data_IF_528831891135
#
_entry.id   IF_528831891135
#
_cell.length_a   1.000
_cell.length_b   1.000
_cell.length_c   1.000
_cell.angle_alpha   90.00
_cell.angle_beta   90.00
_cell.angle_gamma   90.00
#
_symmetry.space_group_name_H-M   'P 1'
#
loop_
_entity.id
_entity.type
_entity.pdbx_description
1 polymer ?
#
# COMPACT_ATOMS: atom_id res chain seq x y z
N UNK A 1 -15.91 23.02 -23.95
CA UNK A 1 -14.25 22.82 -22.91
C UNK A 1 -13.72 21.61 -23.21
N UNK A 2 -12.89 21.26 -23.91
CA UNK A 2 -11.75 19.93 -23.56
C UNK A 2 -10.70 20.31 -24.85
N UNK A 3 -10.09 21.49 -24.12
CA UNK A 3 -8.33 22.39 -24.78
C UNK A 3 -7.63 21.37 -25.11
N UNK A 4 -7.34 19.90 -24.45
CA UNK A 4 -6.23 19.05 -24.36
C UNK A 4 -7.16 17.48 -24.33
N UNK A 5 -6.35 16.63 -25.24
CA UNK A 5 -6.58 15.36 -25.11
C UNK A 5 -5.52 14.71 -24.56
N UNK A 6 -5.80 13.25 -24.63
CA UNK A 6 -4.82 12.28 -24.04
C UNK A 6 -3.56 12.48 -24.82
N UNK A 7 -3.79 12.13 -26.09
CA UNK A 7 -2.84 12.11 -27.03
C UNK A 7 -1.86 13.33 -26.73
N UNK A 8 -2.44 14.58 -27.10
CA UNK A 8 -1.56 16.05 -26.28
C UNK A 8 -1.05 16.02 -25.30
N UNK A 9 -1.13 15.27 -24.32
CA UNK A 9 -0.44 14.90 -22.86
C UNK A 9 0.47 13.87 -23.35
N UNK A 10 0.13 12.47 -24.39
CA UNK A 10 1.26 11.81 -24.00
C UNK A 10 2.32 12.59 -24.95
N UNK A 11 2.37 13.36 -26.21
CA UNK A 11 3.03 13.89 -26.87
C UNK A 11 3.93 14.81 -26.12
N UNK A 12 3.22 15.63 -25.18
CA UNK A 12 3.84 16.68 -24.34
C UNK A 12 4.91 15.67 -23.61
N UNK A 13 4.79 14.21 -23.06
CA UNK A 13 5.56 13.53 -22.05
C UNK A 13 6.59 13.13 -23.52
N UNK A 14 6.49 12.73 -24.35
CA UNK A 14 7.32 12.19 -25.18
C UNK A 14 8.46 13.07 -25.65
N UNK A 15 8.15 14.30 -25.71
CA UNK A 15 9.03 15.84 -26.15
C UNK A 15 9.87 16.13 -25.08
N UNK A 16 9.24 15.47 -23.28
CA UNK A 16 10.01 15.28 -22.34
C UNK A 16 11.09 14.77 -22.36
N UNK A 17 10.58 13.67 -22.92
CA UNK A 17 11.81 12.41 -22.39
C UNK A 17 12.46 12.36 -23.69
N UNK A 18 12.13 12.87 -24.63
CA UNK A 18 13.13 12.84 -25.62
C UNK A 18 14.49 14.23 -25.77
N UNK A 19 13.95 14.84 -25.50
CA UNK A 19 14.58 16.52 -25.25
C UNK A 19 15.74 15.70 -23.47
N UNK A 20 15.27 15.19 -22.56
CA UNK A 20 16.08 14.65 -21.38
C UNK A 20 17.02 13.94 -21.91
N UNK A 21 17.08 12.80 -22.70
CA UNK A 21 17.39 11.67 -23.64
C UNK A 21 18.52 12.34 -23.83
N UNK A 22 18.09 13.04 -24.98
CA UNK A 22 19.34 13.84 -25.56
C UNK A 22 20.24 14.36 -24.99
N UNK A 23 19.88 14.90 -23.95
CA UNK A 23 20.84 16.00 -22.68
C UNK A 23 21.52 15.35 -22.49
N UNK A 24 20.91 13.97 -21.54
CA UNK A 24 22.17 12.94 -20.48
C UNK A 24 22.83 12.26 -21.91
N UNK A 25 22.78 11.94 -22.77
CA UNK A 25 23.90 12.00 -24.21
C UNK A 25 25.02 13.03 -24.34
N UNK A 26 24.82 14.18 -24.56
CA UNK A 26 25.39 15.26 -24.61
C UNK A 26 26.38 15.06 -23.37
N UNK A 27 25.61 15.58 -22.00
CA UNK A 27 26.76 15.23 -20.91
C UNK A 27 27.58 14.16 -20.80
N UNK A 28 26.91 13.11 -21.32
CA UNK A 28 27.94 11.98 -20.62
C UNK A 28 29.28 11.65 -21.78
N UNK A 29 28.93 12.34 -23.02
CA UNK A 29 29.73 12.47 -24.28
C UNK A 29 30.81 13.57 -23.41
N UNK A 30 30.34 14.51 -23.26
CA UNK A 30 31.23 15.32 -22.78
C UNK A 30 31.97 14.83 -21.67
N UNK A 31 31.53 14.06 -20.55
CA UNK A 31 32.17 13.71 -19.07
C UNK A 31 33.26 12.96 -19.71
N UNK A 32 33.16 11.94 -21.40
CA UNK A 32 33.91 10.87 -21.72
C UNK A 32 35.41 11.50 -22.41
N UNK A 33 35.02 12.64 -23.31
CA UNK A 33 35.74 13.98 -23.96
C UNK A 33 37.06 14.53 -23.06
N UNK A 34 36.39 14.96 -21.62
CA UNK A 34 36.85 15.11 -20.41
C UNK A 34 38.12 14.10 -20.12
N UNK A 35 37.66 13.03 -19.51
CA UNK A 35 38.28 11.71 -19.39
C UNK A 35 39.38 11.27 -20.18
N UNK A 36 39.03 11.10 -21.32
CA UNK A 36 39.89 10.71 -22.97
C UNK A 36 41.28 11.76 -22.65
N UNK A 37 40.92 13.16 -22.67
CA UNK A 37 41.77 14.27 -22.25
C UNK A 37 42.68 14.30 -20.32
N UNK A 38 42.16 13.11 -20.41
CA UNK A 38 43.26 12.92 -18.72
C UNK A 38 42.49 13.54 -17.51
N UNK A 39 41.30 13.68 -17.70
CA UNK A 39 40.36 13.92 -15.76
C UNK A 39 40.56 12.94 -14.81
N UNK A 40 40.53 12.55 -14.05
CA UNK A 40 40.46 11.69 -13.52
C UNK A 40 38.99 11.99 -13.26
N UNK A 41 38.51 10.37 -12.82
CA UNK A 41 36.72 10.77 -12.04
C UNK A 41 35.99 11.57 -10.91
N UNK A 42 37.27 11.56 -10.16
CA UNK A 42 37.32 11.98 -8.71
C UNK A 42 37.53 13.55 -9.32
N UNK A 43 38.20 14.13 -9.90
CA UNK A 43 38.22 15.48 -10.71
C UNK A 43 36.78 16.26 -11.68
N UNK A 44 36.35 15.12 -12.15
CA UNK A 44 34.74 15.59 -12.66
C UNK A 44 34.00 15.56 -11.53
N UNK A 45 33.64 14.21 -10.46
CA UNK A 45 32.90 14.55 -9.17
C UNK A 45 32.77 16.15 -8.72
N UNK A 46 34.09 16.48 -8.47
CA UNK A 46 34.41 17.34 -7.76
C UNK A 46 33.87 18.93 -8.57
N UNK A 47 33.84 19.13 -9.97
CA UNK A 47 33.84 20.38 -10.49
C UNK A 47 32.46 20.05 -10.97
N UNK A 48 31.60 19.21 -11.36
CA UNK A 48 30.41 18.78 -11.52
C UNK A 48 29.64 18.99 -10.58
N UNK A 49 29.73 18.70 -9.41
CA UNK A 49 28.71 17.77 -8.07
C UNK A 49 28.18 17.04 -8.32
N UNK A 50 28.35 16.26 -9.75
CA UNK A 50 27.52 14.96 -9.78
C UNK A 50 27.89 13.93 -8.64
N UNK A 51 27.03 13.32 -8.50
CA UNK A 51 27.64 11.50 -7.70
C UNK A 51 28.47 10.74 -8.72
N UNK A 52 29.39 10.19 -7.90
CA UNK A 52 30.24 8.94 -7.83
C UNK A 52 29.29 8.04 -8.98
N UNK A 53 28.24 7.68 -8.37
CA UNK A 53 27.44 6.90 -9.97
C UNK A 53 27.21 6.87 -10.51
N UNK A 54 26.55 9.08 -10.66
CA UNK A 54 26.43 9.29 -11.84
C UNK A 54 27.49 9.72 -13.08
N UNK A 55 28.75 9.92 -12.89
CA UNK A 55 29.93 9.63 -13.18
C UNK A 55 30.57 8.53 -13.99
N UNK A 56 30.42 7.43 -12.54
CA UNK A 56 30.55 5.75 -13.16
C UNK A 56 29.67 5.90 -14.34
N UNK A 57 28.63 6.01 -14.56
CA UNK A 57 27.15 5.74 -15.57
C UNK A 57 27.58 6.34 -16.88
N UNK A 58 28.16 7.65 -16.53
CA UNK A 58 28.83 8.44 -17.76
C UNK A 58 29.70 7.92 -18.28
N UNK A 59 31.04 7.44 -17.90
CA UNK A 59 32.11 7.51 -18.11
C UNK A 59 32.05 5.77 -18.79
N UNK A 60 30.93 4.83 -18.15
CA UNK A 60 31.20 3.83 -18.94
C UNK A 60 29.44 3.30 -18.86
N UNK A 61 29.05 3.68 -20.57
CA UNK A 61 27.38 3.22 -21.00
C UNK A 61 27.42 2.41 -20.82
N UNK A 62 27.97 0.74 -20.97
CA UNK A 62 27.69 -0.75 -20.35
C UNK A 62 27.19 -0.44 -19.17
N UNK A 63 27.62 -0.04 -17.79
CA UNK A 63 27.08 0.01 -16.54
C UNK A 63 25.40 0.45 -16.72
N UNK A 64 25.74 1.39 -17.18
CA UNK A 64 24.06 2.34 -17.46
C UNK A 64 23.09 1.56 -18.21
N UNK A 65 23.68 0.97 -19.36
CA UNK A 65 22.71 0.12 -19.96
C UNK A 65 22.43 -1.14 -19.17
N UNK A 66 23.48 -1.74 -18.41
CA UNK A 66 23.01 -3.17 -17.48
C UNK A 66 21.94 -2.98 -16.38
N UNK A 67 22.23 -1.72 -15.81
CA UNK A 67 21.27 -0.72 -15.03
C UNK A 67 20.44 -0.50 -15.20
N UNK A 68 19.87 -0.26 -16.32
CA UNK A 68 18.63 -0.01 -17.34
C UNK A 68 17.76 -1.14 -17.72
N UNK A 69 18.90 -2.02 -17.73
CA UNK A 69 18.34 -3.34 -18.56
C UNK A 69 17.73 -4.31 -17.10
N UNK A 70 18.47 -3.95 -15.79
CA UNK A 70 18.26 -4.70 -14.52
C UNK A 70 16.50 -4.10 -14.07
N UNK A 71 16.36 -2.52 -14.12
CA UNK A 71 15.50 -1.92 -13.66
C UNK A 71 14.49 -2.26 -14.83
N UNK A 72 13.76 -2.56 -15.96
CA UNK A 72 13.06 -3.14 -17.17
C UNK A 72 13.10 -4.12 -17.04
N UNK A 73 13.55 -5.35 -15.88
CA UNK A 73 13.39 -6.57 -15.63
C UNK A 73 12.05 -6.46 -14.73
N UNK A 74 10.81 -6.98 -15.53
CA UNK A 74 10.09 -7.36 -14.80
C UNK A 74 9.86 -7.68 -13.53
N UNK A 75 9.55 -6.81 -12.32
CA UNK A 75 9.50 -7.08 -11.42
C UNK A 75 9.42 -8.53 -11.01
N UNK A 76 9.84 -9.23 -10.05
CA UNK A 76 9.65 -10.92 -10.28
C UNK A 76 8.29 -11.40 -9.78
N UNK A 77 7.87 -12.10 -11.04
CA UNK A 77 6.19 -12.61 -11.00
C UNK A 77 6.10 -13.19 -9.69
N UNK A 78 4.96 -13.51 -8.45
CA UNK A 78 5.48 -14.41 -7.46
C UNK A 78 4.73 -15.58 -7.92
N UNK A 79 5.20 -16.72 -7.40
CA UNK A 79 5.00 -17.96 -7.64
C UNK A 79 3.26 -18.34 -8.14
N UNK A 80 3.59 -19.09 -8.98
CA UNK A 80 2.05 -19.53 -9.59
C UNK A 80 0.66 -20.02 -8.20
N UNK A 81 1.71 -20.65 -6.87
CA UNK A 81 0.46 -20.66 -6.01
C UNK A 81 0.88 -19.88 -5.11
N UNK A 82 1.48 -18.47 -5.51
CA UNK A 82 1.75 -17.27 -3.91
C UNK A 82 -0.13 -16.93 -4.10
N UNK A 83 -0.05 -16.67 -3.22
CA UNK A 83 -1.35 -16.38 -2.30
C UNK A 83 -1.08 -15.27 -1.39
N UNK A 84 -1.53 -14.39 -1.61
CA UNK A 84 -1.17 -12.73 -1.08
C UNK A 84 -1.29 -12.98 0.54
N UNK A 85 -0.73 -12.95 1.41
CA UNK A 85 -1.31 -12.79 2.93
C UNK A 85 -2.53 -12.88 3.31
N UNK A 86 -3.22 -11.80 3.05
CA UNK A 86 -4.94 -11.90 3.49
C UNK A 86 -5.49 -12.26 2.30
N UNK A 87 -5.22 -13.68 1.22
CA UNK A 87 -6.38 -14.54 0.99
C UNK A 87 -5.35 -16.27 1.46
N UNK A 88 -4.45 -15.90 2.56
CA UNK A 88 -4.15 -17.08 3.65
C UNK A 88 -4.58 -17.52 4.77
N UNK A 89 -5.39 -16.15 5.18
CA UNK A 89 -6.09 -16.28 6.51
C UNK A 89 -7.53 -16.43 6.06
N UNK A 90 -8.40 -17.56 6.53
CA UNK A 90 -9.86 -17.48 6.79
C UNK A 90 -10.26 -16.64 7.67
N UNK A 91 -10.94 -15.97 7.62
CA UNK A 91 -11.77 -14.91 8.05
C UNK A 91 -13.00 -15.60 8.36
N UNK A 92 -13.64 -15.10 9.41
CA UNK A 92 -14.64 -15.77 9.59
C UNK A 92 -15.87 -14.71 9.82
N UNK A 93 -17.32 -15.20 9.70
CA UNK A 93 -17.89 -14.02 9.08
C UNK A 93 -19.25 -14.75 10.36
N UNK A 94 -20.29 -14.08 10.85
CA UNK A 94 -21.32 -14.18 11.85
C UNK A 94 -22.07 -14.76 10.90
N UNK A 95 -23.30 -15.93 11.30
CA UNK A 95 -24.20 -16.38 10.86
C UNK A 95 -25.12 -15.53 10.68
N UNK A 96 -25.38 -14.08 11.63
CA UNK A 96 -26.77 -13.20 11.27
C UNK A 96 -25.97 -12.07 12.48
N UNK A 97 -26.11 -10.47 11.89
CA UNK A 97 -25.74 -9.47 12.55
C UNK A 97 -26.50 -9.52 13.65
N UNK A 98 -27.97 -10.14 13.90
CA UNK A 98 -28.60 -10.11 15.50
C UNK A 98 -28.18 -11.18 16.36
N UNK A 99 -27.03 -11.93 15.65
CA UNK A 99 -26.55 -12.08 16.71
C UNK A 99 -24.82 -11.66 17.24
N UNK A 100 -24.59 -10.86 16.95
CA UNK A 100 -23.92 -9.76 17.66
C UNK A 100 -24.28 -9.40 18.35
N UNK A 101 -24.42 -9.57 20.06
CA UNK A 101 -24.54 -9.10 21.25
C UNK A 101 -23.48 -8.54 22.04
N UNK A 102 -22.16 -8.31 21.34
CA UNK A 102 -21.10 -8.24 22.06
C UNK A 102 -20.79 -6.65 23.23
N UNK A 103 -20.56 -6.25 24.02
CA UNK A 103 -20.56 -5.21 24.95
C UNK A 103 -20.81 -3.81 24.20
N UNK A 104 -21.34 -3.19 24.80
CA UNK A 104 -22.02 -1.51 23.95
C UNK A 104 -20.95 -0.37 24.81
N UNK A 105 -20.51 -0.44 25.97
CA UNK A 105 -20.25 0.66 26.89
C UNK A 105 -18.97 -0.31 28.34
N UNK A 106 -18.17 0.83 28.77
CA UNK A 106 -17.65 0.62 29.61
C UNK A 106 -16.36 0.23 29.04
N UNK A 107 -15.71 -0.47 30.04
CA UNK A 107 -14.55 -1.12 29.61
C UNK A 107 -14.15 -2.47 29.28
N UNK A 108 -13.74 -3.24 28.72
CA UNK A 108 -13.43 -4.35 27.88
C UNK A 108 -12.16 -4.99 27.70
N UNK A 109 -12.16 -6.46 28.16
CA UNK A 109 -10.64 -6.81 28.04
C UNK A 109 -10.52 -7.94 27.30
N UNK A 110 -10.34 -7.98 25.96
CA UNK A 110 -10.09 -8.79 25.08
C UNK A 110 -9.10 -9.88 26.19
N UNK A 111 -9.35 -11.25 25.30
CA UNK A 111 -8.88 -12.39 25.53
C UNK A 111 -7.78 -12.33 24.65
N UNK A 112 -6.90 -13.12 25.24
CA UNK A 112 -5.07 -13.48 24.33
C UNK A 112 -4.97 -13.06 22.85
N UNK A 113 -6.27 -14.75 22.96
CA UNK A 113 -6.21 -14.78 20.79
C UNK A 113 -6.69 -13.88 20.71
N UNK A 114 -7.22 -13.05 20.85
CA UNK A 114 -8.04 -11.57 20.36
C UNK A 114 -6.87 -11.09 20.05
N UNK A 115 -6.63 -10.29 21.26
CA UNK A 115 -5.16 -9.47 21.10
C UNK A 115 -4.20 -9.99 22.10
N UNK A 116 -3.07 -10.47 21.33
CA UNK A 116 -1.78 -10.92 22.19
C UNK A 116 -0.65 -9.85 22.70
N UNK A 117 -1.38 -8.49 21.95
CA UNK A 117 -0.41 -6.99 22.89
C UNK A 117 0.11 -6.76 23.73
N UNK A 118 -0.81 -8.00 25.12
CA UNK A 118 -0.27 -7.35 26.08
C UNK A 118 -1.26 -6.18 27.12
N UNK A 119 -2.11 -5.55 26.28
CA UNK A 119 -2.46 -3.99 26.49
C UNK A 119 -4.37 -4.21 25.95
N UNK A 120 -4.71 -5.51 26.59
CA UNK A 120 -6.38 -5.86 25.72
C UNK A 120 -7.06 -4.92 26.13
N UNK A 121 -7.01 -3.75 27.00
CA UNK A 121 -8.05 -3.24 27.35
C UNK A 121 -8.63 -2.16 26.76
N UNK A 122 -9.85 -2.27 26.68
CA UNK A 122 -11.18 -1.26 25.47
C UNK A 122 -11.55 -0.41 26.09
N UNK A 123 -11.20 1.10 26.69
CA UNK A 123 -12.65 1.66 26.82
C UNK A 123 -13.31 2.04 25.91
N UNK A 124 -14.46 1.27 25.74
CA UNK A 124 -15.72 1.82 24.33
C UNK A 124 -16.30 3.08 24.47
N UNK A 125 -16.22 4.04 25.54
CA UNK A 125 -16.39 5.64 25.82
C UNK A 125 -15.95 6.45 24.52
N UNK A 126 -14.39 5.91 24.50
CA UNK A 126 -13.42 6.63 23.45
C UNK A 126 -13.82 5.78 21.58
N UNK A 127 -14.30 6.56 21.10
CA UNK A 127 -14.67 6.25 19.42
C UNK A 127 -13.86 5.53 18.71
N UNK A 128 -11.97 5.90 19.04
CA UNK A 128 -10.93 5.52 18.67
C UNK A 128 -10.84 4.49 19.30
N UNK A 129 -11.09 3.85 20.27
CA UNK A 129 -10.67 2.49 20.99
C UNK A 129 -11.54 1.62 20.95
N UNK A 130 -13.36 2.21 20.77
CA UNK A 130 -13.98 1.53 20.25
C UNK A 130 -13.93 1.02 18.90
N UNK A 131 -12.95 1.84 17.62
CA UNK A 131 -12.63 1.50 16.43
C UNK A 131 -11.85 0.38 16.18
N UNK A 132 -10.70 0.63 17.26
CA UNK A 132 -9.60 -0.49 17.15
C UNK A 132 -10.16 -1.73 17.51
N UNK A 133 -10.67 -1.63 18.66
CA UNK A 133 -11.18 -3.07 19.73
C UNK A 133 -11.91 -3.99 18.56
N UNK A 134 -13.17 -3.29 17.05
CA UNK A 134 -13.76 -3.87 16.26
C UNK A 134 -12.85 -4.44 15.17
N UNK A 135 -11.77 -3.64 14.72
CA UNK A 135 -10.65 -4.10 13.91
C UNK A 135 -9.97 -5.08 14.15
N UNK A 136 -9.62 -5.29 15.41
CA UNK A 136 -8.76 -6.28 16.16
C UNK A 136 -9.87 -7.54 16.32
N UNK A 137 -11.11 -7.40 16.79
CA UNK A 137 -12.21 -8.96 16.85
C UNK A 137 -12.07 -9.29 15.15
N UNK A 138 -12.74 -8.27 14.16
CA UNK A 138 -12.54 -8.62 12.82
C UNK A 138 -11.94 -9.35 12.20
N UNK A 139 -10.49 -8.73 12.58
CA UNK A 139 -9.19 -9.58 11.74
C UNK A 139 -8.81 -10.83 12.39
N UNK A 140 -9.06 -10.68 14.01
CA UNK A 140 -8.44 -11.66 14.51
C UNK A 140 -9.41 -12.91 15.19
N UNK A 141 -10.45 -13.16 15.34
CA UNK A 141 -11.46 -14.02 15.58
C UNK A 141 -11.32 -15.30 14.93
N UNK A 142 -11.14 -16.55 15.63
CA UNK A 142 -10.79 -17.52 15.20
C UNK A 142 -12.54 -18.30 15.47
N UNK A 143 -13.13 -17.67 15.99
CA UNK A 143 -14.79 -18.72 15.68
C UNK A 143 -15.97 -17.71 15.69
N UNK A 144 -16.94 -17.87 15.00
CA UNK A 144 -17.80 -17.05 15.28
C UNK A 144 -18.76 -17.09 16.37
N UNK A 145 -18.44 -17.63 17.62
CA UNK A 145 -18.84 -17.07 19.01
C UNK A 145 -17.75 -15.84 19.70
N UNK A 146 -16.71 -15.65 19.00
CA UNK A 146 -15.73 -14.65 19.00
C UNK A 146 -16.20 -13.53 18.93
N UNK A 147 -17.05 -13.22 17.42
CA UNK A 147 -17.73 -12.62 16.95
C UNK A 147 -18.96 -12.19 17.69
N UNK A 148 -20.24 -12.95 18.15
CA UNK A 148 -21.53 -12.82 18.36
C UNK A 148 -20.83 -12.03 20.12
N UNK A 149 -19.68 -12.44 20.85
CA UNK A 149 -18.73 -12.03 22.07
C UNK A 149 -18.65 -10.64 22.34
N UNK A 150 -18.07 -10.32 21.29
CA UNK A 150 -17.30 -9.41 21.34
C UNK A 150 -17.95 -8.19 20.44
N UNK A 151 -18.54 -7.92 19.27
CA UNK A 151 -18.98 -7.17 18.59
C UNK A 151 -20.82 -7.01 18.78
N UNK A 152 -20.73 -5.64 18.95
CA UNK A 152 -22.08 -4.75 18.50
C UNK A 152 -22.65 -5.14 17.25
N UNK A 153 -23.99 -5.42 16.99
CA UNK A 153 -24.58 -5.18 15.70
C UNK A 153 -24.74 -3.83 15.14
N UNK A 154 -25.03 -3.08 15.88
CA UNK A 154 -25.77 -1.84 15.43
C UNK A 154 -24.54 -0.78 15.61
N UNK A 155 -23.54 -0.60 16.76
CA UNK A 155 -21.88 -0.45 16.38
C UNK A 155 -21.13 -0.93 15.30
N UNK A 156 -21.38 -2.29 15.10
CA UNK A 156 -20.86 -2.88 13.72
C UNK A 156 -21.26 -1.49 12.31
N UNK A 157 -22.34 -2.13 12.04
CA UNK A 157 -23.05 -0.99 11.08
C UNK A 157 -22.43 0.46 10.84
N UNK A 158 -22.85 1.14 12.26
CA UNK A 158 -22.25 2.73 12.34
C UNK A 158 -20.69 2.58 12.08
N UNK A 159 -20.20 2.24 12.33
CA UNK A 159 -18.79 2.23 12.56
C UNK A 159 -18.09 1.47 10.86
N UNK A 160 -18.70 0.46 10.33
CA UNK A 160 -18.39 -0.14 9.02
C UNK A 160 -17.40 0.90 8.01
N UNK A 161 -18.35 1.75 7.93
CA UNK A 161 -17.69 2.91 6.68
C UNK A 161 -16.65 3.24 6.60
N UNK A 162 -16.07 3.73 8.25
CA UNK A 162 -14.85 4.61 8.68
C UNK A 162 -13.99 2.92 9.32
N UNK A 163 -14.04 2.08 9.40
CA UNK A 163 -13.40 0.96 9.55
C UNK A 163 -12.04 0.77 8.81
N UNK A 164 -10.87 0.79 8.70
CA UNK A 164 -10.01 0.34 8.15
C UNK A 164 -9.79 -1.48 7.99
N UNK A 165 -10.28 -1.95 6.87
CA UNK A 165 -10.10 -3.29 6.78
C UNK A 165 -9.50 -4.08 6.11
N UNK A 166 -8.67 -5.24 5.74
CA UNK A 166 -7.90 -5.81 4.79
C UNK A 166 -9.43 -6.07 3.82
N UNK A 167 -8.99 -6.28 2.68
CA UNK A 167 -10.04 -6.21 1.46
C UNK A 167 -10.72 -7.73 1.64
N UNK A 168 -10.29 -8.49 1.74
CA UNK A 168 -10.95 -9.76 1.89
C UNK A 168 -11.79 -9.69 2.32
N UNK A 169 -11.52 -9.80 4.34
CA UNK A 169 -12.63 -9.77 5.77
C UNK A 169 -13.62 -8.37 4.96
N UNK A 170 -13.32 -7.60 4.12
CA UNK A 170 -14.50 -6.29 4.00
C UNK A 170 -15.40 -7.09 2.79
N UNK A 171 -14.77 -7.07 1.76
CA UNK A 171 -15.36 -8.29 0.66
C UNK A 171 -16.39 -9.16 1.33
N UNK A 172 -15.96 -10.15 2.06
CA UNK A 172 -16.78 -11.30 2.54
C UNK A 172 -18.00 -10.94 3.31
N UNK A 173 -17.18 -10.13 4.49
CA UNK A 173 -18.79 -9.57 5.30
C UNK A 173 -20.05 -8.93 4.61
N UNK A 174 -19.35 -7.69 3.74
CA UNK A 174 -20.87 -7.35 2.69
C UNK A 174 -21.31 -8.37 1.90
N UNK A 175 -20.37 -8.98 0.91
CA UNK A 175 -21.38 -10.13 0.36
C UNK A 175 -22.54 -10.94 1.54
N UNK A 176 -22.06 -11.52 2.57
CA UNK A 176 -22.82 -12.21 3.74
C UNK A 176 -23.84 -11.01 4.42
N UNK A 177 -23.71 -10.06 4.22
CA UNK A 177 -24.10 -8.72 4.90
C UNK A 177 -24.39 -7.39 4.05
N UNK A 178 -25.76 -7.30 3.38
CA UNK A 178 -25.64 -6.29 2.00
C UNK A 178 -26.32 -4.98 3.02
N UNK A 179 -26.55 -5.26 3.87
CA UNK A 179 -26.96 -3.92 4.64
C UNK A 179 -25.32 -3.46 5.09
N UNK A 180 -24.04 -3.80 5.41
CA UNK A 180 -23.18 -3.10 5.84
C UNK A 180 -22.20 -2.63 4.65
N UNK A 181 -22.91 -3.15 3.48
CA UNK A 181 -22.29 -2.43 2.17
C UNK A 181 -23.43 -1.07 2.05
N UNK A 182 -24.44 -0.85 2.38
CA UNK A 182 -25.14 0.00 1.93
C UNK A 182 -24.59 1.06 3.08
N UNK A 183 -24.88 1.02 4.38
CA UNK A 183 -24.22 2.25 5.12
C UNK A 183 -22.38 2.40 4.47
N UNK A 184 -22.26 1.86 3.60
CA UNK A 184 -20.61 2.66 3.14
C UNK A 184 -21.72 3.58 1.97
N UNK A 185 -22.66 3.47 1.14
CA UNK A 185 -22.62 4.35 -0.10
C UNK A 185 -23.16 5.51 0.52
N UNK A 186 -23.89 5.67 1.83
CA UNK A 186 -24.71 6.61 2.39
C UNK A 186 -23.47 7.52 3.19
N UNK A 187 -22.66 7.15 3.01
CA UNK A 187 -21.20 7.81 4.03
C UNK A 187 -20.40 8.32 2.98
N UNK A 188 -20.79 7.82 1.45
CA UNK A 188 -19.31 7.94 0.39
C UNK A 188 -19.95 9.71 -0.36
#
# INVERSE_FOLDING_TARGET
MGRFSDDDLRAVVARYEATRAAALTERDEQLRAFHAAGWRPVDLQRVTGYSRETIRQALRPEVRRATNVSRRKTPPQPPADYRPYGDRRPYVVAETLAALNGPAEGLVALPRHLDWSGHAEYDLSRPARLESMYKVVLTEAGTVDDLNTWLNADFLRRLWPALWLPPQLRRRWEEAFPELAATRTEAA
#
